data_IF_616565930215
#
_entry.id   IF_616565930215
#
_cell.length_a   1.000
_cell.length_b   1.000
_cell.length_c   1.000
_cell.angle_alpha   90.00
_cell.angle_beta   90.00
_cell.angle_gamma   90.00
#
_symmetry.space_group_name_H-M   'P 1'
#
loop_
_entity.id
_entity.type
_entity.pdbx_description
1 polymer ?
#
# COMPACT_ATOMS: atom_id res chain seq x y z
N UNK A 1 30.06 -14.14 -13.50
CA UNK A 1 29.77 -12.59 -14.47
C UNK A 1 29.40 -12.08 -13.12
N UNK A 2 29.03 -10.64 -13.19
CA UNK A 2 29.06 -9.87 -11.97
C UNK A 2 27.46 -9.66 -12.63
N UNK A 3 26.60 -9.59 -11.37
CA UNK A 3 25.10 -8.74 -11.37
C UNK A 3 25.02 -7.26 -11.30
N UNK A 4 24.49 -6.92 -11.59
CA UNK A 4 23.02 -7.06 -13.05
C UNK A 4 23.81 -7.36 -14.20
N UNK A 5 23.33 -8.04 -14.91
CA UNK A 5 23.83 -8.35 -16.48
C UNK A 5 24.52 -7.67 -16.73
N UNK A 6 25.06 -8.03 -18.64
CA UNK A 6 25.49 -6.56 -19.52
C UNK A 6 24.35 -5.21 -20.03
N UNK A 7 23.36 -5.86 -20.45
CA UNK A 7 22.23 -5.49 -20.89
C UNK A 7 21.48 -4.56 -20.16
N UNK A 8 21.51 -5.39 -18.52
CA UNK A 8 20.67 -4.15 -17.41
C UNK A 8 21.32 -3.56 -16.94
N UNK A 9 22.91 -3.47 -16.92
CA UNK A 9 23.91 -2.45 -16.81
C UNK A 9 23.66 -0.96 -17.94
N UNK A 10 23.87 -1.55 -18.85
CA UNK A 10 23.92 -0.46 -20.10
C UNK A 10 22.59 0.52 -19.78
N UNK A 11 21.86 -0.15 -19.61
CA UNK A 11 20.18 0.61 -19.18
C UNK A 11 19.96 1.48 -18.10
N UNK A 12 21.07 0.91 -17.04
CA UNK A 12 20.81 1.36 -15.80
C UNK A 12 22.30 2.81 -15.88
N UNK A 13 22.64 2.53 -16.60
CA UNK A 13 23.53 3.68 -16.75
C UNK A 13 22.99 4.52 -17.68
N UNK A 14 22.66 4.27 -18.35
CA UNK A 14 21.96 5.58 -19.66
C UNK A 14 20.64 6.55 -18.73
N UNK A 15 19.77 5.41 -18.46
CA UNK A 15 18.86 5.99 -17.01
C UNK A 15 19.63 6.94 -16.50
N UNK A 16 20.23 6.92 -15.63
CA UNK A 16 21.21 7.99 -14.70
C UNK A 16 21.27 9.30 -15.27
N UNK A 17 21.50 9.52 -16.70
CA UNK A 17 21.53 10.72 -17.70
C UNK A 17 20.17 11.19 -18.03
N UNK A 18 19.04 10.35 -17.95
CA UNK A 18 17.88 11.16 -18.53
C UNK A 18 16.13 10.84 -17.81
N UNK A 19 16.44 10.11 -16.69
CA UNK A 19 15.41 9.75 -15.53
C UNK A 19 15.81 9.95 -14.44
N UNK A 20 14.44 10.71 -13.87
CA UNK A 20 14.74 11.59 -12.69
C UNK A 20 14.98 10.44 -11.36
N UNK A 21 16.37 11.00 -10.92
CA UNK A 21 16.83 10.11 -9.88
C UNK A 21 15.99 10.53 -8.53
N UNK A 22 15.25 9.59 -8.36
CA UNK A 22 14.05 9.37 -6.98
C UNK A 22 14.23 8.33 -6.39
N UNK A 23 13.87 7.27 -6.77
CA UNK A 23 13.94 6.07 -5.94
C UNK A 23 14.73 4.83 -7.00
N UNK A 24 15.34 4.75 -7.27
CA UNK A 24 16.12 3.58 -8.17
C UNK A 24 16.99 2.69 -7.38
N UNK A 25 17.03 2.23 -6.45
CA UNK A 25 17.44 1.69 -5.59
C UNK A 25 17.68 -0.09 -6.06
N UNK A 26 16.68 -0.44 -6.69
CA UNK A 26 17.25 -1.92 -7.77
C UNK A 26 17.70 -2.45 -8.91
N UNK A 27 18.39 -2.80 -8.74
CA UNK A 27 19.27 -3.73 -9.69
C UNK A 27 18.08 -4.47 -10.72
N UNK A 28 17.09 -4.75 -10.41
CA UNK A 28 16.21 -5.83 -11.73
C UNK A 28 15.77 -4.89 -12.40
N UNK A 29 15.52 -5.05 -13.51
CA UNK A 29 14.81 -4.71 -14.70
C UNK A 29 13.91 -5.17 -15.07
N UNK A 30 11.97 -5.34 -14.94
CA UNK A 30 11.46 -5.89 -15.23
C UNK A 30 11.23 -5.85 -16.98
N UNK A 31 11.83 -6.77 -17.81
CA UNK A 31 11.19 -6.55 -19.20
C UNK A 31 10.30 -7.83 -19.74
N UNK A 32 10.12 -8.71 -19.04
CA UNK A 32 8.90 -9.86 -18.98
C UNK A 32 8.41 -10.03 -17.43
N UNK A 33 7.37 -10.80 -17.24
CA UNK A 33 6.74 -11.33 -16.02
C UNK A 33 5.84 -12.48 -16.58
N UNK A 34 5.90 -13.45 -15.84
CA UNK A 34 4.39 -14.42 -15.46
C UNK A 34 4.14 -14.69 -13.92
N UNK A 35 2.88 -14.51 -13.68
CA UNK A 35 2.45 -14.54 -12.28
C UNK A 35 3.41 -14.14 -11.25
N UNK A 36 4.47 -14.56 -10.95
CA UNK A 36 5.42 -14.24 -9.54
C UNK A 36 6.59 -13.95 -9.91
N UNK A 37 6.92 -14.44 -11.24
CA UNK A 37 8.03 -14.54 -11.91
C UNK A 37 8.68 -12.66 -12.58
N UNK A 38 9.87 -12.47 -12.66
CA UNK A 38 10.58 -11.16 -13.05
C UNK A 38 11.36 -12.21 -14.07
N UNK A 39 11.20 -11.81 -15.42
CA UNK A 39 12.55 -11.90 -16.31
C UNK A 39 13.20 -10.12 -16.34
N UNK A 40 14.46 -10.58 -15.98
CA UNK A 40 15.29 -9.06 -16.70
C UNK A 40 15.73 -9.28 -18.44
N UNK A 41 16.71 -8.19 -18.82
CA UNK A 41 16.78 -8.18 -19.99
C UNK A 41 17.92 -9.01 -20.34
N UNK A 42 18.90 -9.56 -19.25
CA UNK A 42 19.98 -10.59 -19.56
C UNK A 42 19.55 -12.13 -19.02
N UNK A 43 17.95 -12.32 -19.02
CA UNK A 43 17.32 -13.42 -19.04
C UNK A 43 17.56 -14.39 -17.73
N UNK A 44 17.91 -13.63 -16.49
CA UNK A 44 18.13 -13.87 -15.15
C UNK A 44 16.20 -13.74 -14.52
N UNK A 45 15.96 -14.50 -13.80
CA UNK A 45 14.69 -14.92 -13.41
C UNK A 45 14.62 -14.47 -11.88
N UNK A 46 13.78 -14.15 -11.26
CA UNK A 46 13.06 -13.43 -9.70
C UNK A 46 11.89 -13.87 -9.11
N UNK A 47 11.44 -13.81 -8.51
CA UNK A 47 10.41 -14.33 -7.69
C UNK A 47 9.95 -13.53 -6.98
N UNK A 48 9.05 -12.45 -7.65
CA UNK A 48 8.29 -10.99 -6.95
C UNK A 48 7.64 -10.98 -5.79
N UNK A 49 8.98 -10.83 -4.31
CA UNK A 49 8.09 -11.12 -3.13
C UNK A 49 7.66 -9.30 -2.74
N UNK A 50 8.01 -8.40 -3.71
CA UNK A 50 7.52 -6.70 -3.49
C UNK A 50 5.84 -6.75 -4.39
N UNK A 51 5.87 -7.61 -5.32
CA UNK A 51 4.30 -7.23 -5.90
C UNK A 51 4.24 -5.55 -6.30
N UNK A 52 5.06 -4.82 -6.65
CA UNK A 52 4.71 -3.68 -7.23
C UNK A 52 4.38 -2.53 -5.96
N UNK A 53 4.90 -3.02 -4.61
CA UNK A 53 4.50 -2.27 -3.54
C UNK A 53 2.54 -2.98 -3.05
N UNK A 54 2.44 -3.85 -3.66
CA UNK A 54 1.11 -4.53 -3.62
C UNK A 54 -0.33 -3.79 -4.99
N UNK A 55 0.69 -3.76 -5.78
CA UNK A 55 -0.13 -3.65 -7.55
C UNK A 55 -0.39 -4.60 -7.61
N UNK A 56 0.49 -5.66 -8.11
CA UNK A 56 0.40 -6.82 -8.57
C UNK A 56 -0.16 -7.92 -7.83
N UNK A 57 -1.72 -7.63 -7.21
CA UNK A 57 -2.06 -8.68 -6.77
C UNK A 57 -2.59 -9.86 -7.42
N UNK A 58 -3.01 -9.79 -8.43
CA UNK A 58 -2.97 -11.02 -9.13
C UNK A 58 -2.16 -11.57 -10.48
N UNK A 59 -1.08 -11.02 -9.75
CA UNK A 59 0.29 -11.83 -10.81
C UNK A 59 0.37 -10.59 -11.89
N UNK A 60 1.54 -10.88 -12.64
CA UNK A 60 1.97 -10.37 -13.73
C UNK A 60 1.27 -11.55 -15.26
N UNK A 61 1.06 -10.77 -16.08
CA UNK A 61 0.35 -11.28 -16.99
C UNK A 61 -0.59 -12.12 -17.27
N UNK A 62 -1.22 -11.61 -15.83
CA UNK A 62 -2.72 -12.10 -15.70
C UNK A 62 -3.67 -12.36 -16.54
N UNK A 63 -4.37 -13.04 -16.95
CA UNK A 63 -5.11 -13.83 -18.02
C UNK A 63 -6.52 -12.94 -18.21
N UNK A 64 -7.15 -12.28 -17.04
CA UNK A 64 -7.90 -11.75 -16.97
C UNK A 64 -7.89 -10.74 -17.24
N UNK A 65 -7.07 -9.84 -16.39
CA UNK A 65 -6.41 -8.53 -16.73
C UNK A 65 -6.28 -8.58 -18.43
N UNK A 66 -5.29 -8.94 -18.68
CA UNK A 66 -5.10 -8.72 -20.49
C UNK A 66 -6.58 -9.03 -21.12
N UNK A 67 -7.21 -10.21 -21.15
CA UNK A 67 -8.86 -10.12 -21.52
C UNK A 67 -9.43 -9.03 -21.69
N UNK A 68 -9.35 -8.40 -20.20
CA UNK A 68 -10.42 -7.18 -19.59
C UNK A 68 -9.73 -6.15 -20.84
N UNK A 69 -8.39 -5.64 -20.95
CA UNK A 69 -7.77 -4.34 -21.14
C UNK A 69 -8.36 -4.84 -23.34
N UNK A 70 -8.03 -5.82 -23.57
CA UNK A 70 -8.58 -6.05 -25.13
C UNK A 70 -9.54 -6.39 -25.14
N UNK A 71 -10.69 -6.24 -24.38
CA UNK A 71 -12.26 -6.09 -24.32
C UNK A 71 -12.52 -4.87 -24.91
N UNK A 72 -11.87 -3.98 -23.86
CA UNK A 72 -12.16 -2.20 -23.63
C UNK A 72 -11.66 -1.73 -24.98
N UNK A 73 -10.35 -2.32 -25.30
CA UNK A 73 -9.63 -1.67 -26.66
C UNK A 73 -10.49 -1.85 -28.17
N UNK A 74 -11.27 -2.98 -27.70
CA UNK A 74 -12.23 -3.48 -29.17
C UNK A 74 -13.39 -2.60 -29.24
N UNK A 75 -13.54 -1.93 -28.34
CA UNK A 75 -14.80 -0.69 -28.44
C UNK A 75 -14.58 0.75 -29.11
N UNK A 76 -13.26 0.68 -29.19
CA UNK A 76 -12.79 2.06 -29.76
C UNK A 76 -12.54 3.13 -28.82
N UNK A 77 -13.25 2.72 -27.14
CA UNK A 77 -13.01 3.85 -26.42
C UNK A 77 -12.38 3.76 -25.43
N UNK A 78 -11.05 4.45 -25.12
CA UNK A 78 -9.85 4.22 -24.91
C UNK A 78 -9.88 5.36 -23.51
N UNK A 79 -10.57 6.65 -23.75
CA UNK A 79 -10.40 7.88 -22.81
C UNK A 79 -12.48 8.05 -23.05
N UNK A 80 -13.07 8.26 -22.06
CA UNK A 80 -14.56 9.16 -21.86
C UNK A 80 -14.39 9.92 -21.05
N UNK A 81 -14.45 11.10 -20.51
CA UNK A 81 -14.43 12.16 -19.72
C UNK A 81 -15.00 12.31 -18.83
N UNK A 82 -15.46 12.07 -17.53
CA UNK A 82 -16.26 11.62 -16.39
C UNK A 82 -17.43 12.64 -16.41
N UNK A 83 -17.04 13.93 -16.47
CA UNK A 83 -17.97 15.06 -16.61
C UNK A 83 -18.98 14.87 -17.72
N UNK A 84 -18.72 15.41 -18.67
CA UNK A 84 -19.10 15.61 -20.04
C UNK A 84 -19.40 14.66 -20.86
N UNK A 85 -18.69 12.99 -20.71
CA UNK A 85 -19.18 11.43 -21.14
C UNK A 85 -19.40 11.07 -20.09
N UNK A 86 -20.13 10.52 -19.25
CA UNK A 86 -20.11 9.66 -18.22
C UNK A 86 -20.00 7.88 -18.81
N UNK A 87 -18.85 7.47 -18.53
CA UNK A 87 -18.70 6.32 -18.78
C UNK A 87 -19.51 4.96 -17.86
N UNK A 88 -19.83 3.98 -18.74
CA UNK A 88 -21.11 3.04 -17.73
C UNK A 88 -19.80 2.35 -16.58
N UNK A 89 -19.15 1.84 -17.01
CA UNK A 89 -18.32 0.85 -16.67
C UNK A 89 -17.85 2.10 -14.95
N UNK A 90 -17.33 3.08 -15.05
CA UNK A 90 -17.08 4.05 -13.72
C UNK A 90 -18.00 3.79 -13.45
N UNK A 91 -19.37 4.04 -13.61
CA UNK A 91 -20.49 4.05 -13.19
C UNK A 91 -20.86 2.64 -12.11
N UNK A 92 -20.74 1.56 -12.57
CA UNK A 92 -20.99 0.27 -12.74
C UNK A 92 -19.65 -0.18 -11.21
N UNK A 93 -18.10 0.36 -11.55
CA UNK A 93 -17.26 0.22 -10.68
C UNK A 93 -18.19 0.85 -8.99
N UNK A 94 -18.27 2.36 -9.58
CA UNK A 94 -18.59 3.27 -8.41
C UNK A 94 -20.02 2.62 -7.58
N UNK A 95 -21.28 1.95 -8.24
CA UNK A 95 -22.14 1.11 -7.39
C UNK A 95 -21.40 0.08 -6.68
N UNK A 96 -20.70 -1.37 -7.47
CA UNK A 96 -19.92 -2.33 -6.53
C UNK A 96 -19.58 -1.66 -5.38
N UNK A 97 -18.65 -0.79 -5.55
CA UNK A 97 -17.81 0.20 -4.39
C UNK A 97 -18.34 0.61 -3.19
N UNK A 98 -19.84 1.20 -3.69
CA UNK A 98 -20.83 1.80 -2.67
C UNK A 98 -21.40 0.80 -1.90
N UNK A 99 -22.19 -0.48 -2.76
CA UNK A 99 -22.82 -1.20 -2.27
C UNK A 99 -22.50 -2.06 -1.29
N UNK A 100 -20.79 -2.60 -1.61
CA UNK A 100 -19.70 -3.39 -0.63
C UNK A 100 -19.30 -3.12 0.45
N UNK A 101 -18.53 -1.53 0.93
CA UNK A 101 -17.73 -1.62 0.76
C UNK A 101 -18.20 -0.83 2.89
N UNK A 102 -17.56 -0.82 4.06
CA UNK A 102 -17.91 -0.41 4.80
C UNK A 102 -18.52 0.92 5.13
N UNK A 103 -18.46 1.55 4.70
CA UNK A 103 -18.24 3.25 4.59
C UNK A 103 -20.11 3.56 5.13
N UNK A 104 -20.12 4.26 5.75
CA UNK A 104 -21.50 4.53 6.36
C UNK A 104 -22.69 5.05 5.12
N UNK A 105 -23.86 4.08 5.28
CA UNK A 105 -24.92 4.23 3.92
C UNK A 105 -25.79 5.45 3.89
N UNK A 106 -25.80 6.14 2.96
CA UNK A 106 -25.50 5.78 1.89
C UNK A 106 -23.80 6.45 1.55
N UNK A 107 -23.69 5.78 0.92
CA UNK A 107 -21.96 6.43 -0.01
C UNK A 107 -22.21 6.62 -0.97
N UNK A 108 -21.24 7.24 -1.69
CA UNK A 108 -20.86 7.73 -3.46
C UNK A 108 -18.90 7.53 -3.30
N UNK A 109 -18.80 7.71 -4.28
CA UNK A 109 -17.37 7.49 -5.22
C UNK A 109 -17.39 8.44 -5.53
N UNK A 110 -15.42 8.52 -5.64
CA UNK A 110 -15.15 9.91 -6.38
C UNK A 110 -14.03 8.88 -6.91
N UNK A 111 -13.42 9.11 -8.49
CA UNK A 111 -12.38 7.67 -8.88
C UNK A 111 -11.93 8.82 -9.20
N UNK A 112 -10.31 8.68 -9.58
CA UNK A 112 -8.72 9.20 -9.39
C UNK A 112 -8.13 8.00 -9.78
N UNK A 113 -6.78 8.58 -10.23
CA UNK A 113 -5.52 7.91 -10.53
C UNK A 113 -4.66 7.68 -9.59
N UNK A 114 -4.27 7.81 -8.57
CA UNK A 114 -3.76 7.40 -7.87
C UNK A 114 -3.90 7.02 -5.86
N UNK A 115 -3.61 6.55 -5.43
CA UNK A 115 -3.80 6.71 -3.97
C UNK A 115 -3.70 8.01 -3.22
N UNK A 116 -2.46 9.21 -4.22
CA UNK A 116 -2.69 9.91 -3.70
C UNK A 116 -3.55 11.09 -3.75
N UNK A 117 -3.88 10.81 -4.96
CA UNK A 117 -5.21 11.65 -5.39
C UNK A 117 -6.58 11.23 -4.33
N UNK A 118 -6.58 10.06 -4.37
CA UNK A 118 -8.06 9.40 -3.42
C UNK A 118 -7.76 10.18 -1.76
N UNK A 119 -6.32 10.18 -1.35
CA UNK A 119 -5.97 10.75 -0.38
C UNK A 119 -6.55 12.34 0.06
N UNK A 120 -6.08 13.03 -0.99
CA UNK A 120 -6.09 14.07 -1.24
C UNK A 120 -7.92 14.86 -1.74
N UNK A 121 -8.29 13.99 -2.47
CA UNK A 121 -9.71 14.05 -2.61
C UNK A 121 -10.53 13.60 -1.46
N UNK A 122 -10.13 12.68 -0.46
CA UNK A 122 -10.53 12.67 1.28
C UNK A 122 -10.45 13.81 2.05
N UNK A 123 -9.23 14.10 2.39
CA UNK A 123 -8.82 15.52 2.48
C UNK A 123 -9.93 16.74 2.11
N UNK A 124 -10.09 16.43 0.48
CA UNK A 124 -10.99 18.07 0.62
C UNK A 124 -12.57 17.48 0.63
N UNK A 125 -12.83 16.88 0.76
CA UNK A 125 -14.44 16.21 1.41
C UNK A 125 -14.46 16.68 2.65
N UNK A 126 -13.87 16.33 3.23
CA UNK A 126 -13.78 16.64 5.02
C UNK A 126 -13.74 18.54 5.08
N UNK A 127 -12.77 19.36 4.26
CA UNK A 127 -12.40 20.38 4.28
C UNK A 127 -14.25 21.15 3.34
N UNK A 128 -14.57 20.50 2.67
CA UNK A 128 -15.62 21.11 2.15
C UNK A 128 -17.06 20.72 2.94
N UNK A 129 -16.86 19.75 3.46
CA UNK A 129 -18.20 19.61 4.37
C UNK A 129 -18.24 20.70 5.65
N UNK A 130 -16.86 21.21 5.99
CA UNK A 130 -16.61 21.87 7.34
C UNK A 130 -17.02 23.16 6.87
N UNK A 131 -16.53 23.61 5.95
CA UNK A 131 -17.06 24.73 5.10
C UNK A 131 -18.54 25.43 4.81
N UNK A 132 -18.98 23.94 4.15
CA UNK A 132 -20.25 24.07 4.21
C UNK A 132 -21.41 24.49 5.13
N UNK A 133 -21.07 23.86 6.44
CA UNK A 133 -21.30 23.45 7.98
C UNK A 133 -20.98 25.00 8.41
N UNK A 134 -20.38 25.99 7.95
CA UNK A 134 -20.16 27.15 8.55
C UNK A 134 -18.73 26.89 9.49
N UNK A 135 -18.36 26.12 9.85
CA UNK A 135 -17.22 25.37 10.79
C UNK A 135 -16.00 25.44 10.36
N UNK A 136 -15.37 25.58 9.25
CA UNK A 136 -14.01 25.76 8.33
C UNK A 136 -12.96 26.39 9.32
N UNK A 137 -13.31 27.69 9.85
CA UNK A 137 -12.79 28.05 11.16
C UNK A 137 -12.10 27.38 12.58
N UNK A 138 -13.15 27.28 12.65
CA UNK A 138 -13.26 26.23 14.05
C UNK A 138 -12.14 24.76 13.98
N UNK A 139 -12.84 24.38 13.49
CA UNK A 139 -12.04 22.73 12.86
C UNK A 139 -11.08 22.88 11.41
N UNK A 140 -9.86 22.44 11.96
CA UNK A 140 -8.78 22.80 10.81
C UNK A 140 -8.21 21.79 10.69
N UNK A 141 -7.38 21.23 12.18
CA UNK A 141 -6.51 20.47 12.31
C UNK A 141 -6.82 18.85 12.14
N UNK A 142 -5.97 18.31 11.72
CA UNK A 142 -5.79 16.78 11.08
C UNK A 142 -5.04 16.21 12.29
N UNK A 143 -5.49 14.65 12.45
CA UNK A 143 -4.76 13.71 13.04
C UNK A 143 -4.04 12.73 12.03
N UNK A 144 -2.80 12.78 12.43
CA UNK A 144 -2.18 11.71 11.55
C UNK A 144 -1.50 10.61 12.68
N UNK A 145 -0.82 9.81 11.48
CA UNK A 145 -0.06 8.85 12.80
C UNK A 145 1.79 8.83 12.32
N UNK A 146 2.54 8.68 13.14
CA UNK A 146 3.85 8.48 13.65
C UNK A 146 4.17 6.95 12.40
N UNK A 147 5.21 7.53 11.58
CA UNK A 147 5.79 6.07 10.22
C UNK A 147 4.28 5.85 9.48
N UNK A 148 3.31 6.94 9.34
CA UNK A 148 2.29 6.65 8.04
C UNK A 148 3.03 6.95 7.01
N UNK A 149 2.26 6.52 5.67
CA UNK A 149 2.13 7.13 4.07
C UNK A 149 1.11 7.20 3.64
N UNK A 150 0.56 8.85 3.09
CA UNK A 150 -0.69 8.47 2.27
C UNK A 150 -0.55 9.13 1.26
N UNK A 151 0.68 9.68 0.73
CA UNK A 151 1.45 9.86 -0.89
C UNK A 151 2.53 11.09 -0.21
N UNK A 152 2.73 11.52 -2.32
CA UNK A 152 3.68 12.39 -1.66
C UNK A 152 3.95 13.75 -2.64
N UNK A 153 1.90 14.27 -2.76
CA UNK A 153 1.37 15.37 -2.88
C UNK A 153 1.33 16.22 -2.14
N UNK A 154 1.34 17.64 -2.29
CA UNK A 154 1.67 18.25 -1.74
C UNK A 154 0.29 18.68 -0.61
N UNK A 155 -1.07 18.10 -1.13
CA UNK A 155 -2.16 17.61 -0.29
C UNK A 155 -2.15 16.49 0.55
N UNK A 156 -1.06 16.23 0.72
CA UNK A 156 -0.96 14.86 1.96
C UNK A 156 -0.06 14.32 2.56
N UNK A 157 0.96 14.71 1.64
CA UNK A 157 2.36 15.21 2.26
C UNK A 157 2.35 15.25 4.05
N UNK A 158 1.55 15.92 4.24
CA UNK A 158 1.66 15.90 5.64
C UNK A 158 1.33 14.76 6.52
N UNK A 159 0.53 13.55 5.88
CA UNK A 159 0.09 12.63 6.21
C UNK A 159 1.14 11.62 5.63
N UNK A 160 2.41 11.58 5.54
CA UNK A 160 3.58 11.17 4.69
C UNK A 160 4.68 11.66 6.21
N UNK A 161 5.01 10.50 7.12
CA UNK A 161 5.52 10.41 8.30
C UNK A 161 6.46 9.09 8.18
N UNK A 162 6.73 8.40 7.23
CA UNK A 162 7.45 7.28 6.98
C UNK A 162 8.89 7.62 6.81
N UNK A 163 9.42 8.55 6.26
CA UNK A 163 10.77 9.47 6.00
C UNK A 163 10.22 10.69 5.98
N UNK A 164 10.10 10.98 6.91
CA UNK A 164 9.95 12.84 7.11
C UNK A 164 11.13 13.67 6.59
N UNK A 165 12.23 13.43 7.27
CA UNK A 165 13.37 14.38 6.61
C UNK A 165 13.81 14.07 5.22
N UNK A 166 13.41 13.24 4.35
CA UNK A 166 13.48 13.08 2.96
C UNK A 166 12.24 13.34 2.28
N UNK A 167 11.29 12.49 2.53
CA UNK A 167 9.84 12.93 1.99
C UNK A 167 8.86 14.25 2.21
N UNK A 168 9.15 14.92 2.86
CA UNK A 168 8.44 15.67 3.88
C UNK A 168 8.75 17.14 4.03
N UNK A 169 9.92 16.83 4.93
CA UNK A 169 10.51 18.05 5.44
C UNK A 169 10.79 19.23 4.50
N UNK A 170 11.79 18.66 3.46
CA UNK A 170 11.86 19.60 2.44
C UNK A 170 10.44 20.59 1.75
N UNK A 171 9.86 19.93 1.88
CA UNK A 171 8.50 20.58 1.02
C UNK A 171 7.43 20.93 1.71
N UNK A 172 7.16 21.10 2.96
CA UNK A 172 6.11 21.38 3.90
C UNK A 172 6.67 22.41 4.12
N UNK A 173 4.91 22.95 4.07
CA UNK A 173 4.46 24.41 4.46
C UNK A 173 4.18 24.67 5.77
N UNK A 174 4.12 25.92 6.02
CA UNK A 174 3.69 26.42 7.74
C UNK A 174 2.42 26.30 7.76
N UNK A 175 1.77 26.15 6.89
CA UNK A 175 0.16 25.73 7.33
C UNK A 175 0.13 24.35 7.87
N UNK A 176 0.82 23.48 7.13
CA UNK A 176 0.40 22.17 6.97
C UNK A 176 1.29 22.06 8.45
N UNK A 177 2.36 22.53 8.91
CA UNK A 177 2.55 21.85 10.46
C UNK A 177 2.14 22.65 11.59
N UNK A 178 1.43 23.54 11.69
CA UNK A 178 0.88 24.23 12.46
C UNK A 178 -0.92 23.32 12.52
N UNK A 179 -1.37 22.99 11.67
CA UNK A 179 -2.33 22.29 11.74
C UNK A 179 -2.59 20.64 11.44
N UNK A 180 -1.10 19.88 11.62
CA UNK A 180 -1.13 18.78 11.84
C UNK A 180 -0.76 18.44 13.11
N UNK A 181 -1.49 16.61 13.72
CA UNK A 181 -0.91 16.34 14.70
C UNK A 181 -0.49 14.88 14.64
N UNK A 182 0.92 14.64 15.31
CA UNK A 182 0.72 13.50 15.22
C UNK A 182 0.93 12.40 16.58
N UNK A 183 -0.13 11.24 16.10
CA UNK A 183 0.35 10.80 17.48
C UNK A 183 1.02 8.94 16.68
N UNK A 184 0.96 8.33 18.18
CA UNK A 184 1.62 7.19 18.09
C UNK A 184 0.46 5.77 17.13
N UNK A 185 1.08 4.96 16.34
CA UNK A 185 0.14 4.37 15.90
C UNK A 185 -0.53 3.48 16.87
N UNK A 186 -1.91 3.27 16.36
CA UNK A 186 -2.35 2.75 18.15
C UNK A 186 -1.95 0.73 17.71
N UNK A 187 -0.98 1.01 18.29
CA UNK A 187 -0.57 -0.67 18.48
C UNK A 187 -0.57 -0.86 20.09
N UNK A 188 -0.25 -2.05 20.83
CA UNK A 188 0.04 -2.70 22.32
C UNK A 188 0.55 -1.80 22.81
N UNK A 189 1.74 -2.00 22.35
CA UNK A 189 2.92 -0.89 22.65
C UNK A 189 2.99 0.38 22.88
N UNK A 190 2.09 1.00 22.40
CA UNK A 190 1.41 2.72 22.13
C UNK A 190 0.70 2.84 22.59
N UNK A 191 -0.46 1.69 23.40
CA UNK A 191 -1.73 2.03 24.01
C UNK A 191 -1.96 3.30 24.92
N UNK A 192 -0.96 3.06 26.14
CA UNK A 192 -0.62 4.39 27.43
C UNK A 192 -0.02 5.50 26.73
N UNK A 193 0.71 5.74 25.53
CA UNK A 193 1.09 7.12 24.87
C UNK A 193 0.21 7.58 24.44
N UNK A 194 -0.70 6.82 23.44
CA UNK A 194 -1.79 7.12 22.89
C UNK A 194 -2.66 7.93 23.34
N UNK A 195 -2.78 7.33 24.61
CA UNK A 195 -4.59 7.43 25.40
C UNK A 195 -4.06 8.53 25.78
N UNK A 196 -2.78 8.93 26.52
CA UNK A 196 -2.34 10.42 26.85
C UNK A 196 -2.13 11.18 26.10
N UNK A 197 -1.49 11.07 25.25
CA UNK A 197 -1.30 11.91 23.68
C UNK A 197 -3.07 12.84 23.82
N UNK A 198 -3.47 11.69 23.41
CA UNK A 198 -5.53 12.36 22.98
C UNK A 198 -6.07 12.91 24.26
N UNK A 199 -5.56 12.62 25.34
CA UNK A 199 -6.08 13.48 27.07
C UNK A 199 -5.71 14.67 26.79
N UNK A 200 -4.43 15.09 26.69
CA UNK A 200 -4.38 16.14 26.20
C UNK A 200 -4.78 17.09 25.13
N UNK A 201 -5.18 16.23 24.39
CA UNK A 201 -5.47 17.73 22.80
C UNK A 201 -6.69 18.22 23.39
N UNK A 202 -7.25 19.22 22.71
CA UNK A 202 -8.26 19.82 22.31
C UNK A 202 -8.94 19.37 20.98
N UNK A 203 -9.75 18.13 21.46
CA UNK A 203 -10.43 17.89 19.78
C UNK A 203 -11.19 18.93 19.00
N UNK A 204 -12.03 19.89 19.75
CA UNK A 204 -12.97 20.59 19.04
C UNK A 204 -12.14 21.15 18.14
N UNK A 205 -10.98 21.46 17.93
CA UNK A 205 -10.02 22.37 16.83
C UNK A 205 -10.11 20.82 15.57
N UNK A 206 -10.33 19.47 16.13
CA UNK A 206 -9.70 18.45 14.96
C UNK A 206 -11.14 18.33 13.79
N UNK A 207 -10.87 18.14 12.79
CA UNK A 207 -11.40 17.76 11.48
C UNK A 207 -11.72 16.57 11.14
N UNK A 208 -10.55 15.81 11.07
CA UNK A 208 -10.11 14.44 10.23
C UNK A 208 -9.40 13.73 11.42
N UNK A 209 -9.21 12.18 10.56
CA UNK A 209 -7.95 11.63 11.61
C UNK A 209 -7.72 11.09 9.83
N UNK A 210 -7.11 10.65 9.44
CA UNK A 210 -6.32 9.85 8.47
C UNK A 210 -5.39 8.19 8.97
N UNK A 211 -6.01 6.84 9.07
CA UNK A 211 -5.31 5.73 9.23
C UNK A 211 -4.90 4.82 8.49
N UNK A 212 -4.22 4.28 8.24
CA UNK A 212 -3.92 3.19 7.62
C UNK A 212 -4.32 2.23 7.73
N UNK A 213 -5.30 1.00 7.40
CA UNK A 213 -5.98 0.26 8.47
C UNK A 213 -5.75 -1.03 7.18
N UNK A 214 -5.68 -2.66 7.87
CA UNK A 214 -5.20 -2.82 9.33
C UNK A 214 -4.14 -2.36 9.82
N UNK A 215 -2.79 -2.30 8.97
CA UNK A 215 -1.39 -1.90 9.44
C UNK A 215 -0.53 -0.94 8.38
N UNK A 216 -0.38 -0.06 9.22
CA UNK A 216 0.86 0.85 8.66
C UNK A 216 1.91 -0.39 7.38
N UNK A 217 1.97 -0.07 6.05
CA UNK A 217 2.81 -0.93 5.20
C UNK A 217 4.23 -0.29 5.16
N UNK A 218 4.15 1.11 4.98
CA UNK A 218 5.75 2.06 5.07
C UNK A 218 6.44 1.74 6.35
N UNK A 219 5.74 1.61 7.79
CA UNK A 219 6.48 1.27 8.59
C UNK A 219 7.06 -0.07 9.11
N UNK A 220 6.90 -0.90 8.01
CA UNK A 220 7.44 -1.76 8.58
C UNK A 220 6.68 -2.81 8.38
N UNK A 221 5.29 -3.00 7.88
CA UNK A 221 3.97 -3.66 8.27
C UNK A 221 3.53 -3.79 9.50
N UNK A 222 3.12 -2.85 10.07
CA UNK A 222 3.09 -2.74 11.92
C UNK A 222 1.43 -3.04 12.16
N UNK A 223 0.81 -4.01 12.56
CA UNK A 223 -0.53 -4.02 12.78
C UNK A 223 -1.17 -3.31 13.90
N UNK A 224 -2.68 -2.96 13.42
CA UNK A 224 -3.02 -2.02 14.97
C UNK A 224 -3.75 -3.35 15.86
N UNK A 225 -3.94 -3.04 16.83
CA UNK A 225 -3.72 -3.24 18.11
C UNK A 225 -5.63 -3.20 18.50
N UNK A 226 -6.46 -3.77 18.24
CA UNK A 226 -7.83 -3.93 18.45
C UNK A 226 -8.35 -3.30 19.35
N UNK A 227 -7.80 -3.57 20.61
CA UNK A 227 -8.34 -2.91 21.70
C UNK A 227 -8.10 -1.28 21.77
N UNK A 228 -7.04 -0.89 21.66
CA UNK A 228 -6.28 0.19 21.05
C UNK A 228 -6.95 1.13 20.07
N UNK A 229 -7.01 0.73 18.82
CA UNK A 229 -7.99 0.95 18.34
C UNK A 229 -9.08 1.92 18.13
N UNK A 230 -10.24 0.82 18.82
CA UNK A 230 -11.20 0.65 19.04
C UNK A 230 -11.89 2.08 20.54
N UNK A 231 -10.58 2.11 21.31
CA UNK A 231 -10.32 3.27 21.91
C UNK A 231 -10.07 4.59 21.27
N UNK A 232 -9.44 4.71 20.43
CA UNK A 232 -8.99 5.74 19.82
C UNK A 232 -10.65 5.74 18.58
N UNK A 233 -11.54 5.36 18.27
CA UNK A 233 -12.45 5.24 17.67
C UNK A 233 -13.84 5.80 18.51
N UNK A 234 -13.96 5.22 19.81
CA UNK A 234 -14.91 6.02 20.50
C UNK A 234 -14.37 7.20 21.18
N UNK A 235 -12.90 7.82 21.57
CA UNK A 235 -13.18 9.12 21.86
C UNK A 235 -13.19 10.10 21.03
N UNK A 236 -12.20 9.48 19.38
CA UNK A 236 -12.53 10.70 18.17
C UNK A 236 -13.99 10.78 17.73
N UNK A 237 -14.84 9.39 17.51
CA UNK A 237 -16.10 9.73 17.13
C UNK A 237 -16.73 10.87 18.18
N UNK A 238 -16.87 10.57 19.24
CA UNK A 238 -17.50 11.45 20.38
C UNK A 238 -17.53 12.55 20.18
N UNK A 239 -16.03 12.96 19.61
CA UNK A 239 -15.66 14.54 19.55
C UNK A 239 -16.07 14.91 17.91
N UNK A 240 -16.85 13.90 17.07
CA UNK A 240 -17.03 14.65 15.86
C UNK A 240 -16.05 14.55 14.81
N UNK A 241 -14.96 13.97 15.00
CA UNK A 241 -13.79 13.55 14.02
C UNK A 241 -14.25 12.60 13.08
N UNK A 242 -13.89 13.81 11.64
CA UNK A 242 -14.54 12.67 10.39
C UNK A 242 -13.33 11.82 9.98
N UNK A 243 -13.70 10.48 10.01
CA UNK A 243 -12.42 9.18 9.93
C UNK A 243 -12.39 8.83 8.48
N UNK A 244 -11.09 8.75 7.87
CA UNK A 244 -10.50 8.12 6.72
C UNK A 244 -9.79 6.88 6.99
N UNK A 245 -10.38 6.38 6.51
CA UNK A 245 -9.31 5.33 6.52
C UNK A 245 -8.54 4.63 5.42
N UNK A 246 -7.19 4.68 4.85
CA UNK A 246 -6.83 4.52 3.81
C UNK A 246 -6.15 2.17 3.70
N UNK A 247 -6.84 2.32 2.39
CA UNK A 247 -7.08 0.54 2.66
C UNK A 247 -5.86 0.33 0.96
N UNK A 248 -5.03 1.60 0.75
CA UNK A 248 -4.31 1.65 -0.61
C UNK A 248 -3.76 0.51 -0.79
N UNK A 249 -3.31 0.17 0.12
CA UNK A 249 -2.03 -1.25 0.51
C UNK A 249 -2.80 -2.65 0.85
N UNK A 250 -3.20 -2.02 1.61
CA UNK A 250 -4.11 -3.01 2.46
C UNK A 250 -5.20 -3.69 2.27
N UNK A 251 -5.80 -3.15 1.08
CA UNK A 251 -7.11 -3.55 0.46
C UNK A 251 -6.58 -5.01 -0.69
N UNK A 252 -8.24 -4.80 -1.55
CA UNK A 252 -8.07 -5.60 -2.81
C UNK A 252 -7.85 -7.20 -2.16
N UNK A 253 -8.09 -7.51 -1.28
CA UNK A 253 -7.06 -9.43 -0.83
C UNK A 253 -6.39 -9.37 -0.04
N UNK A 254 -5.18 -8.32 -0.15
CA UNK A 254 -3.94 -8.33 0.14
C UNK A 254 -3.75 -8.77 1.90
N UNK A 255 -4.50 -8.48 2.57
CA UNK A 255 -5.09 -9.02 4.13
C UNK A 255 -6.30 -10.19 3.94
N UNK A 256 -7.07 -10.41 3.52
CA UNK A 256 -7.68 -11.71 3.05
C UNK A 256 -9.41 -11.33 2.86
N UNK A 257 -9.05 -9.93 3.04
CA UNK A 257 -10.49 -9.26 2.90
C UNK A 257 -10.51 -8.10 1.79
N UNK A 258 -11.57 -7.66 1.02
CA UNK A 258 -11.63 -6.59 0.06
C UNK A 258 -11.37 -5.23 0.56
N UNK A 259 -12.12 -4.75 1.48
CA UNK A 259 -11.46 -3.63 2.41
C UNK A 259 -10.42 -4.07 3.52
N UNK A 260 -9.00 -3.32 3.81
CA UNK A 260 -8.45 -4.07 5.25
C UNK A 260 -9.39 -3.66 6.23
N UNK A 261 -10.22 -2.79 6.31
CA UNK A 261 -11.15 -2.65 7.61
C UNK A 261 -12.00 -3.49 7.58
N UNK A 262 -12.35 -4.56 7.03
CA UNK A 262 -13.42 -4.92 6.77
C UNK A 262 -12.96 -6.52 7.72
N UNK A 263 -12.30 -6.15 8.86
CA UNK A 263 -10.95 -6.90 9.57
C UNK A 263 -11.88 -6.46 11.20
N UNK A 264 -12.28 -5.27 10.94
CA UNK A 264 -12.55 -4.48 12.87
C UNK A 264 -14.41 -4.25 11.98
N UNK A 265 -15.37 -5.14 12.24
CA UNK A 265 -16.84 -5.08 12.10
C UNK A 265 -17.43 -3.68 12.93
N UNK A 266 -17.25 -3.48 13.89
CA UNK A 266 -17.62 -2.46 14.27
C UNK A 266 -17.31 -0.77 14.27
N UNK A 267 -16.13 -0.77 13.04
CA UNK A 267 -15.46 0.42 12.47
C UNK A 267 -16.45 0.90 11.29
N UNK A 268 -16.81 1.54 11.30
CA UNK A 268 -17.66 2.44 10.10
C UNK A 268 -16.63 3.50 9.60
N UNK A 269 -15.70 3.89 8.85
CA UNK A 269 -15.08 4.78 8.33
C UNK A 269 -16.16 5.91 7.70
N UNK A 270 -16.11 7.59 8.05
CA UNK A 270 -16.91 8.45 6.91
C UNK A 270 -16.34 8.40 5.48
N UNK A 271 -15.10 8.12 5.07
CA UNK A 271 -14.34 7.65 4.16
C UNK A 271 -12.89 6.75 3.89
N UNK A 272 -13.44 6.02 2.86
CA UNK A 272 -12.65 4.82 2.62
C UNK A 272 -11.72 5.01 1.31
N UNK A 273 -10.09 4.71 1.09
CA UNK A 273 -9.10 5.01 -0.07
C UNK A 273 -9.23 3.90 -0.36
N UNK A 274 -8.91 3.33 -1.74
CA UNK A 274 -8.41 2.38 -2.21
C UNK A 274 -7.41 3.21 -3.75
N UNK A 275 -6.54 2.18 -4.09
CA UNK A 275 -5.28 2.27 -4.95
C UNK A 275 -4.79 1.19 -5.86
N UNK A 276 -3.54 1.08 -5.95
CA UNK A 276 -2.66 -0.16 -5.83
C UNK A 276 -3.59 -1.14 -7.13
N UNK A 277 -3.74 -2.37 -5.83
CA UNK A 277 -3.92 -3.15 -7.01
C UNK A 277 -5.47 -3.21 -7.42
N UNK A 278 -6.51 -2.32 -6.91
CA UNK A 278 -7.54 -2.06 -7.63
C UNK A 278 -7.63 -2.26 -9.26
N UNK A 279 -6.37 -1.41 -9.92
CA UNK A 279 -6.05 -1.24 -10.99
C UNK A 279 -5.75 -2.20 -11.89
N UNK A 280 -5.01 -3.36 -11.01
CA UNK A 280 -4.43 -4.37 -11.57
C UNK A 280 -3.06 -4.08 -12.45
N UNK A 281 -2.46 -3.15 -12.16
CA UNK A 281 -1.00 -2.59 -12.46
C UNK A 281 -1.30 -1.17 -13.59
N UNK A 282 -2.60 -1.22 -14.03
CA UNK A 282 -3.03 -0.01 -14.52
C UNK A 282 -3.58 1.13 -13.65
N UNK A 283 -3.70 2.60 -13.55
CA UNK A 283 -3.68 4.11 -12.79
C UNK A 283 -4.97 3.95 -12.70
N UNK A 284 -5.21 3.99 -11.38
CA UNK A 284 -6.68 4.53 -10.76
C UNK A 284 -6.97 4.53 -9.16
N UNK A 285 -7.15 5.77 -8.53
CA UNK A 285 -8.03 5.37 -7.45
C UNK A 285 -9.45 5.60 -6.88
N UNK A 286 -9.98 5.16 -5.70
CA UNK A 286 -11.14 5.29 -5.37
C UNK A 286 -11.08 6.07 -4.04
N UNK A 287 -11.84 7.31 -3.63
CA UNK A 287 -12.46 7.70 -2.26
C UNK A 287 -13.85 7.40 -2.34
N UNK A 288 -14.51 6.22 -1.38
CA UNK A 288 -15.79 5.87 -1.04
C UNK A 288 -15.79 6.63 0.02
N UNK A 289 -16.90 7.17 0.08
CA UNK A 289 -17.39 8.65 1.05
C UNK A 289 -19.10 8.40 1.70
N UNK A 290 -19.39 8.77 3.13
CA UNK A 290 -21.02 8.74 3.12
C UNK A 290 -21.40 9.93 1.84
N UNK A 291 -22.75 9.57 1.66
CA UNK A 291 -23.69 10.88 0.82
C UNK A 291 -23.58 12.35 1.08
N UNK A 292 -23.89 12.33 2.57
CA UNK A 292 -23.66 13.52 3.18
C UNK A 292 -22.46 14.67 3.10
N UNK A 293 -21.10 14.03 2.75
CA UNK A 293 -19.95 14.86 2.69
C UNK A 293 -19.60 15.38 1.07
N UNK A 294 -20.84 15.16 0.24
CA UNK A 294 -20.59 15.44 -0.92
C UNK A 294 -20.17 16.52 -1.19
N UNK A 295 -19.10 16.97 -2.76
CA UNK A 295 -19.06 18.16 -2.73
C UNK A 295 -20.17 18.94 -3.61
N UNK A 296 -20.15 19.91 -3.84
CA UNK A 296 -21.27 20.87 -4.79
C UNK A 296 -20.76 20.68 -6.44
N UNK A 297 -21.57 20.67 -7.43
CA UNK A 297 -21.28 20.56 -8.57
C UNK A 297 -19.80 21.56 -8.87
N UNK A 298 -18.73 21.53 -9.48
CA UNK A 298 -17.79 22.45 -9.80
C UNK A 298 -16.72 22.52 -8.96
N UNK A 299 -16.39 21.43 -7.59
CA UNK A 299 -15.64 21.90 -6.50
C UNK A 299 -14.94 21.17 -6.26
N UNK A 300 -15.29 19.90 -7.08
CA UNK A 300 -13.67 19.12 -7.50
C UNK A 300 -13.90 17.77 -8.75
N UNK A 301 -12.96 17.56 -9.47
CA UNK A 301 -12.60 16.91 -10.20
C UNK A 301 -11.44 16.74 -10.92
N UNK A 302 -11.50 15.90 -11.97
CA UNK A 302 -10.23 15.35 -12.55
C UNK A 302 -10.50 14.73 -14.10
N UNK A 303 -9.50 15.25 -14.94
CA UNK A 303 -9.46 14.30 -16.43
C UNK A 303 -9.42 13.17 -16.50
N UNK A 304 -8.86 11.91 -16.23
CA UNK A 304 -9.09 10.54 -16.24
C UNK A 304 -9.59 9.87 -15.11
N UNK A 305 -9.69 9.96 -13.92
CA UNK A 305 -10.54 8.96 -12.97
C UNK A 305 -11.78 8.09 -13.57
N UNK A 306 -11.78 6.78 -13.52
CA UNK A 306 -12.42 6.54 -13.86
C UNK A 306 -12.49 5.77 -15.14
N UNK A 307 -11.45 6.51 -16.27
CA UNK A 307 -11.30 5.80 -17.73
C UNK A 307 -12.25 4.83 -17.64
N UNK A 308 -12.01 4.39 -19.06
CA UNK A 308 -12.75 3.28 -19.53
C UNK A 308 -11.84 1.65 -19.28
N UNK A 309 -10.89 1.81 -19.52
CA UNK A 309 -9.85 0.55 -19.70
C UNK A 309 -9.88 0.33 -18.00
N UNK A 310 -9.36 1.26 -17.09
CA UNK A 310 -8.96 1.24 -15.73
C UNK A 310 -10.06 0.74 -14.87
N UNK A 311 -11.58 1.54 -15.39
CA UNK A 311 -12.37 0.71 -14.61
C UNK A 311 -12.87 -0.63 -15.00
N UNK A 312 -12.85 -1.12 -16.45
CA UNK A 312 -13.29 -2.48 -16.89
C UNK A 312 -12.19 -3.51 -16.15
N UNK A 313 -10.68 -3.14 -16.01
CA UNK A 313 -9.85 -3.96 -15.31
C UNK A 313 -10.18 -3.73 -13.64
N UNK A 314 -10.09 -3.00 -13.08
CA UNK A 314 -11.13 -2.81 -11.46
C UNK A 314 -11.94 -3.48 -11.41
N UNK A 315 -12.90 -3.49 -12.44
CA UNK A 315 -14.32 -4.60 -12.39
C UNK A 315 -13.91 -6.01 -12.38
N UNK A 316 -12.85 -6.69 -12.98
CA UNK A 316 -12.38 -8.00 -13.10
C UNK A 316 -11.49 -7.76 -11.99
N UNK A 317 -10.72 -7.16 -11.26
CA UNK A 317 -9.91 -7.40 -10.36
C UNK A 317 -10.46 -7.82 -9.00
N UNK A 318 -11.61 -6.81 -9.15
CA UNK A 318 -12.65 -7.36 -7.45
C UNK A 318 -13.74 -8.54 -7.82
N UNK A 319 -13.13 -9.25 -9.47
CA UNK A 319 -14.42 -10.31 -9.27
C UNK A 319 -13.34 -11.38 -8.94
N UNK A 320 -12.18 -11.33 -9.34
CA UNK A 320 -11.01 -12.01 -9.19
C UNK A 320 -10.73 -12.30 -7.49
N UNK A 321 -10.17 -11.25 -7.07
CA UNK A 321 -10.06 -11.19 -5.67
C UNK A 321 -11.09 -11.63 -5.23
N UNK A 322 -12.45 -11.79 -5.19
CA UNK A 322 -13.37 -12.38 -4.76
C UNK A 322 -13.50 -13.56 -4.45
N UNK A 323 -13.57 -14.20 -5.84
CA UNK A 323 -12.83 -15.73 -5.84
C UNK A 323 -11.86 -15.96 -5.00
N UNK A 324 -10.79 -15.64 -5.27
CA UNK A 324 -9.49 -16.37 -4.09
C UNK A 324 -9.64 -15.78 -2.83
N UNK A 325 -10.59 -14.75 -2.12
CA UNK A 325 -10.74 -14.68 -0.57
C UNK A 325 -11.91 -15.87 -0.68
N UNK A 326 -12.66 -16.30 -1.26
CA UNK A 326 -14.08 -17.25 -1.12
C UNK A 326 -13.19 -18.66 -1.15
N UNK A 327 -12.53 -18.84 -2.11
CA UNK A 327 -11.47 -20.15 -2.35
C UNK A 327 -10.61 -20.53 -0.82
N UNK A 328 -10.71 -19.38 -0.06
CA UNK A 328 -9.68 -19.65 0.81
C UNK A 328 -8.03 -19.33 0.15
N UNK A 329 -7.72 -19.04 -0.96
CA UNK A 329 -6.65 -18.71 -1.40
C UNK A 329 -5.58 -18.05 -0.56
N UNK A 330 -5.88 -16.87 0.02
CA UNK A 330 -5.08 -16.16 0.18
C UNK A 330 -4.72 -16.80 2.19
N UNK A 331 -5.84 -17.31 2.57
CA UNK A 331 -5.54 -18.35 4.08
C UNK A 331 -4.69 -19.32 3.68
N UNK A 332 -4.27 -19.42 2.63
CA UNK A 332 -3.73 -20.87 2.43
C UNK A 332 -1.90 -20.36 1.72
N UNK A 333 -2.02 -18.93 1.82
CA UNK A 333 -0.91 -18.38 1.63
C UNK A 333 -0.51 -17.59 2.73
N UNK A 334 -1.09 -17.37 4.02
CA UNK A 334 -0.98 -16.83 5.32
C UNK A 334 -0.28 -17.99 6.01
N UNK A 335 -0.67 -18.59 5.74
CA UNK A 335 -0.63 -19.65 6.66
C UNK A 335 0.87 -20.91 6.12
N UNK A 336 0.84 -21.04 5.03
CA UNK A 336 2.20 -20.91 4.48
C UNK A 336 3.50 -20.32 4.71
N UNK A 337 3.19 -18.99 5.05
CA UNK A 337 4.02 -17.86 5.04
C UNK A 337 4.27 -17.95 6.58
N UNK A 338 2.99 -17.82 7.55
CA UNK A 338 3.41 -18.20 8.85
C UNK A 338 4.03 -19.17 9.23
N UNK A 339 3.73 -20.60 8.59
CA UNK A 339 4.58 -21.64 9.39
C UNK A 339 5.78 -21.63 9.10
N UNK A 340 6.33 -21.37 7.41
CA UNK A 340 7.96 -21.11 7.24
C UNK A 340 8.45 -19.83 7.72
N UNK A 341 7.70 -18.70 8.21
CA UNK A 341 8.77 -17.35 8.96
C UNK A 341 8.63 -18.09 10.35
N UNK A 342 8.19 -19.12 11.00
CA UNK A 342 7.97 -18.84 12.46
C UNK A 342 9.34 -19.85 12.42
N UNK A 343 10.18 -20.67 11.17
CA UNK A 343 10.95 -21.55 11.61
C UNK A 343 12.43 -21.17 11.40
N UNK A 344 12.28 -18.92 11.14
CA UNK A 344 13.26 -18.29 11.29
C UNK A 344 13.37 -17.40 12.82
N UNK A 345 12.58 -17.58 13.78
CA UNK A 345 12.21 -16.88 15.06
C UNK A 345 13.37 -17.00 15.53
N UNK A 346 14.35 -18.41 15.77
CA UNK A 346 15.62 -18.23 16.45
C UNK A 346 16.61 -18.00 15.39
N UNK A 347 16.52 -17.05 14.30
CA UNK A 347 17.71 -17.00 13.43
C UNK A 347 18.41 -15.90 13.60
N UNK A 348 19.72 -15.51 14.07
CA UNK A 348 20.61 -14.50 14.86
C UNK A 348 20.31 -12.92 14.11
N UNK A 349 19.97 -13.02 12.56
CA UNK A 349 19.61 -11.94 11.93
C UNK A 349 18.06 -11.26 11.81
N UNK A 350 17.28 -12.08 12.73
CA UNK A 350 15.72 -11.75 12.66
C UNK A 350 15.61 -11.37 14.16
N UNK A 351 15.03 -10.41 14.48
CA UNK A 351 14.33 -9.62 15.49
C UNK A 351 13.04 -9.72 15.65
N UNK A 352 12.08 -9.26 14.43
CA UNK A 352 10.74 -9.53 14.43
C UNK A 352 10.10 -10.22 13.48
N UNK A 353 8.97 -10.72 13.42
CA UNK A 353 7.94 -11.03 12.27
C UNK A 353 6.48 -10.80 12.54
N UNK A 354 6.33 -10.35 11.47
CA UNK A 354 4.96 -10.11 11.88
C UNK A 354 3.69 -9.88 10.43
N UNK A 355 2.79 -9.69 10.60
CA UNK A 355 1.79 -9.82 9.68
C UNK A 355 0.52 -10.13 9.29
N UNK A 356 -0.22 -10.25 8.10
CA UNK A 356 -1.75 -10.14 8.47
C UNK A 356 -1.62 -10.62 6.85
N UNK A 357 -2.73 -12.19 6.25
CA UNK A 357 -2.65 -12.49 5.07
C UNK A 357 -1.70 -12.93 4.23
N UNK A 358 -1.70 -12.26 3.10
CA UNK A 358 -0.18 -11.73 1.95
C UNK A 358 0.69 -11.09 1.81
N UNK A 359 0.63 -10.30 3.55
CA UNK A 359 1.29 -9.21 3.71
C UNK A 359 2.28 -9.64 5.54
N UNK A 360 3.60 -9.75 4.71
CA UNK A 360 4.25 -9.93 6.00
C UNK A 360 5.84 -8.85 5.95
N UNK A 361 6.20 -9.41 7.09
CA UNK A 361 7.59 -8.40 7.20
C UNK A 361 8.59 -9.11 8.43
N UNK A 362 9.71 -8.99 7.60
CA UNK A 362 10.80 -9.51 8.61
C UNK A 362 11.63 -8.62 9.16
N UNK A 363 11.72 -8.63 10.47
CA UNK A 363 12.81 -7.25 10.92
C UNK A 363 14.48 -7.50 11.11
N UNK A 364 15.17 -7.15 10.35
CA UNK A 364 16.60 -7.11 10.65
C UNK A 364 17.21 -6.01 12.14
N UNK A 365 18.49 -6.68 12.40
CA UNK A 365 19.17 -5.53 13.24
C UNK A 365 19.34 -4.01 12.79
N UNK A 366 19.56 -3.57 12.00
CA UNK A 366 19.55 -2.28 11.68
C UNK A 366 19.64 -2.11 9.62
N UNK A 367 19.39 -1.17 9.03
CA UNK A 367 19.31 -0.83 7.48
C UNK A 367 20.49 -1.27 6.68
N UNK A 368 21.73 -1.21 7.45
CA UNK A 368 22.60 -1.82 6.33
C UNK A 368 22.75 -3.26 6.27
N UNK A 369 22.08 -4.28 7.39
CA UNK A 369 21.89 -5.84 7.04
C UNK A 369 20.80 -6.01 6.11
N UNK A 370 19.46 -4.71 6.34
CA UNK A 370 18.28 -5.00 5.66
C UNK A 370 18.82 -4.56 4.35
N UNK A 371 19.62 -3.68 3.71
CA UNK A 371 19.97 -3.40 2.30
C UNK A 371 20.74 -4.73 1.78
N UNK A 372 21.40 -4.70 2.78
CA UNK A 372 22.25 -5.90 2.27
C UNK A 372 21.39 -7.06 2.10
N UNK A 373 20.52 -7.74 2.50
CA UNK A 373 20.08 -8.97 2.55
C UNK A 373 18.61 -8.98 0.73
N UNK A 374 18.54 -7.48 0.25
CA UNK A 374 18.11 -6.95 -0.75
C UNK A 374 19.22 -7.55 -1.44
N UNK A 375 20.58 -6.73 -1.59
CA UNK A 375 21.07 -7.06 -2.71
C UNK A 375 21.86 -8.83 -2.69
N UNK A 376 21.90 -9.43 -1.72
CA UNK A 376 22.11 -11.09 -1.96
C UNK A 376 21.08 -11.83 -2.34
N UNK A 377 19.73 -11.06 -2.30
CA UNK A 377 18.58 -11.79 -2.90
C UNK A 377 18.51 -11.49 -4.31
N UNK A 378 19.15 -10.20 -5.27
CA UNK A 378 18.92 -9.88 -6.59
C UNK A 378 20.06 -10.97 -6.75
N UNK A 379 21.01 -10.82 -6.65
CA UNK A 379 22.40 -11.62 -7.23
C UNK A 379 22.53 -12.77 -6.88
N UNK A 380 21.33 -13.77 -6.29
CA UNK A 380 20.93 -14.81 -6.04
C UNK A 380 20.40 -15.02 -7.76
N UNK A 381 19.76 -14.27 -8.35
CA UNK A 381 19.76 -14.52 -9.54
C UNK A 381 20.24 -15.02 -10.81
N UNK A 382 22.12 -14.98 -10.51
CA UNK A 382 22.78 -15.09 -11.51
C UNK A 382 23.37 -16.83 -11.02
N UNK A 383 23.55 -17.25 -9.82
CA UNK A 383 23.94 -18.55 -9.20
C UNK A 383 23.18 -19.33 -9.21
N UNK A 384 21.60 -19.33 -8.91
CA UNK A 384 20.36 -20.02 -8.36
C UNK A 384 19.50 -19.78 -9.35
N UNK A 385 18.18 -21.25 -9.35
CA UNK A 385 17.87 -20.77 -11.01
C UNK A 385 16.47 -19.81 -10.95
N UNK A 386 16.42 -19.00 -9.57
CA UNK A 386 16.02 -17.71 -9.05
C UNK A 386 16.10 -16.92 -8.38
N UNK A 387 16.54 -15.68 -8.25
CA UNK A 387 16.92 -14.96 -7.44
C UNK A 387 15.61 -14.18 -6.98
N UNK A 388 15.47 -13.37 -5.74
CA UNK A 388 14.19 -12.47 -5.06
C UNK A 388 14.20 -11.30 -5.28
N UNK A 389 12.82 -10.80 -5.70
CA UNK A 389 12.79 -9.18 -5.62
C UNK A 389 12.23 -9.09 -4.33
N UNK A 390 12.74 -8.33 -3.62
CA UNK A 390 12.96 -8.01 -2.14
C UNK A 390 12.40 -6.30 -2.39
N UNK A 391 11.62 -5.77 -0.97
CA UNK A 391 11.59 -4.45 -0.68
C UNK A 391 11.60 -4.24 0.95
N UNK A 392 12.45 -3.27 1.12
CA UNK A 392 12.43 -2.58 2.26
C UNK A 392 11.68 -1.58 3.06
N UNK A 393 10.85 -1.66 4.27
CA UNK A 393 9.90 -0.98 4.46
C UNK A 393 10.23 -0.82 6.33
N UNK A 394 9.76 0.59 6.43
CA UNK A 394 10.48 1.11 7.38
C UNK A 394 11.84 1.35 7.92
N UNK A 395 12.52 1.31 8.51
CA UNK A 395 13.81 1.65 8.68
C UNK A 395 14.74 0.32 8.42
N UNK A 396 14.36 -0.64 9.16
CA UNK A 396 14.99 -2.10 9.16
C UNK A 396 14.18 -3.61 8.97
N UNK A 397 13.19 -3.63 7.92
CA UNK A 397 12.04 -4.48 8.13
C UNK A 397 12.54 -4.69 6.54
N UNK A 398 12.30 -6.38 6.02
CA UNK A 398 12.10 -6.44 4.69
C UNK A 398 11.01 -7.07 4.62
N UNK A 399 9.83 -6.59 3.64
CA UNK A 399 8.30 -6.55 2.97
C UNK A 399 8.51 -8.51 2.33
N UNK A 400 7.42 -9.33 2.61
CA UNK A 400 7.38 -10.42 1.85
C UNK A 400 5.52 -10.37 1.08
N UNK A 401 5.71 -9.64 0.23
CA UNK A 401 4.22 -9.59 -0.49
C UNK A 401 3.93 -10.01 -1.51
N UNK A 402 3.86 -11.37 -1.67
CA UNK A 402 3.94 -12.26 -3.18
C UNK A 402 2.72 -11.65 -3.92
N UNK A 403 2.27 -12.19 -4.86
CA UNK A 403 1.42 -12.31 -5.50
C UNK A 403 -0.05 -13.06 -4.90
N UNK A 404 -1.45 -12.50 -4.78
CA UNK A 404 -1.93 -13.65 -4.41
C UNK A 404 -2.49 -15.15 -4.73
N UNK A 405 -2.64 -15.13 -6.63
CA UNK A 405 -2.01 -15.88 -7.53
C UNK A 405 -0.43 -17.20 -7.46
N UNK A 406 0.41 -16.29 -6.53
CA UNK A 406 1.41 -17.32 -6.50
C UNK A 406 1.05 -18.90 -6.49
N UNK A 407 1.85 -19.86 -7.29
CA UNK A 407 1.55 -21.08 -6.33
C UNK A 407 2.22 -21.53 -5.63
N UNK A 408 2.02 -22.59 -4.41
CA UNK A 408 2.52 -23.07 -3.79
C UNK A 408 3.80 -23.66 -3.55
N UNK A 409 4.29 -23.75 -4.78
CA UNK A 409 5.76 -24.20 -5.10
C UNK A 409 6.79 -23.42 -5.19
N UNK A 410 6.13 -22.21 -6.29
CA UNK A 410 6.83 -20.55 -6.00
C UNK A 410 6.85 -20.22 -4.63
N UNK A 411 5.93 -20.22 -3.76
CA UNK A 411 5.97 -19.64 -2.90
C UNK A 411 6.69 -20.00 -1.67
N UNK A 412 7.12 -21.75 -1.73
CA UNK A 412 8.35 -22.44 -1.03
C UNK A 412 9.76 -22.14 -1.48
N UNK A 413 9.34 -22.12 -2.97
CA UNK A 413 11.02 -21.71 -3.06
C UNK A 413 11.32 -20.52 -2.97
N UNK A 414 10.60 -19.36 -3.28
CA UNK A 414 10.65 -17.98 -2.08
C UNK A 414 10.96 -17.79 -1.27
N UNK A 415 10.38 -18.63 -0.01
CA UNK A 415 10.93 -18.55 1.25
C UNK A 415 12.11 -19.42 1.58
N UNK A 416 12.16 -19.97 1.07
CA UNK A 416 13.64 -21.16 1.01
C UNK A 416 14.88 -20.85 0.22
N UNK A 417 14.90 -19.81 -0.46
CA UNK A 417 15.61 -18.96 -0.96
C UNK A 417 15.60 -17.09 -0.12
N UNK A 418 14.82 -16.91 0.54
CA UNK A 418 15.01 -15.74 1.64
C UNK A 418 15.36 -16.73 2.77
N UNK A 419 15.34 -17.86 3.55
CA UNK A 419 16.45 -18.34 4.25
C UNK A 419 17.84 -18.43 4.24
N UNK A 420 17.79 -18.91 2.84
CA UNK A 420 19.41 -19.23 2.03
C UNK A 420 19.72 -17.69 2.35
N UNK A 421 19.14 -16.77 1.46
CA UNK A 421 20.18 -14.94 1.64
C UNK A 421 20.43 -14.36 3.08
N UNK A 422 19.28 -14.99 4.42
CA UNK A 422 19.56 -14.70 5.43
C UNK A 422 20.52 -15.27 5.94
N UNK A 423 21.32 -16.96 5.79
CA UNK A 423 22.37 -17.36 5.93
C UNK A 423 23.51 -16.77 5.43
N UNK A 424 23.28 -16.67 4.45
CA UNK A 424 24.26 -16.07 3.55
C UNK A 424 25.11 -14.22 4.33
N UNK A 425 23.72 -13.66 4.75
CA UNK A 425 24.00 -12.61 5.10
C UNK A 425 24.47 -12.54 6.90
N UNK A 426 24.39 -13.46 7.61
CA UNK A 426 24.67 -14.32 8.62
C UNK A 426 26.29 -14.39 8.41
N UNK A 427 26.42 -15.04 7.80
CA UNK A 427 27.94 -15.80 7.68
C UNK A 427 29.27 -14.60 7.20
N UNK A 428 28.29 -13.61 6.16
CA UNK A 428 29.12 -12.33 5.85
C UNK A 428 29.46 -11.59 7.37
N UNK A 429 28.67 -11.57 7.93
CA UNK A 429 28.66 -10.56 9.20
C UNK A 429 29.17 -10.79 10.27
N UNK A 430 29.58 -12.13 10.30
CA UNK A 430 30.53 -12.98 10.93
C UNK A 430 31.91 -12.77 10.76
N UNK A 431 32.04 -12.79 9.41
CA UNK A 431 33.68 -12.84 9.16
C UNK A 431 33.83 -11.08 8.82
N UNK A 432 32.90 -10.16 8.61
CA UNK A 432 33.46 -8.82 8.90
C UNK A 432 33.82 -8.64 10.30
N UNK A 433 32.96 -8.92 10.85
CA UNK A 433 33.03 -8.60 12.70
C UNK A 433 34.71 -9.49 13.26
N UNK A 434 34.84 -10.57 12.43
CA UNK A 434 36.31 -11.41 12.76
C UNK A 434 37.75 -10.39 12.21
N UNK A 435 37.17 -9.72 11.09
CA UNK A 435 38.35 -8.67 10.46
C UNK A 435 38.64 -7.22 11.23
N UNK A 436 37.42 -7.04 11.69
CA UNK A 436 37.55 -5.88 12.29
C UNK A 436 38.40 -5.88 14.34
#
# INVERSE_FOLDING_TARGET
MTFPGTRTRTILHESDQYYATTTMDSRILAASGDNAIITDPDGNTFIDLHCGAGVNNLGMNNPHIIAAIQAQLQTGIIHAEHHNAPNPLAIELSLMLAATCPVRKPSKVFLSNSGAEANEAARKLCEAYRYHAGEKHVRSRAIYFENGFAGRTHGVLAATTSNPSVQRDPYWNHYDQENSIYLPYPTKANANLLRKKLSDLDLSAVDRLLIELPCQGEAGIIPADEETLEYLYGVTRSAGILWIVDSIQCGIGRVGTIFGCDLYPWLEPDILTLAKALGGGLPIGATIFRADLDWKKGEHSNTFGGNPVSSRVALTVLACVQELIASGAIKRIEQAMQKRLYLLRDHPMVQDMRGIGAMWAVELPDTRLRDRLIDIGEEMGQTETYGLKLLGAGRKSIRLMPPLTISPKDLTIALDLFLAALNTLRDENENDSLSS
#
